data_IF_889547549169
#
_entry.id   IF_889547549169
#
_cell.length_a   1.000
_cell.length_b   1.000
_cell.length_c   1.000
_cell.angle_alpha   90.00
_cell.angle_beta   90.00
_cell.angle_gamma   90.00
#
_symmetry.space_group_name_H-M   'P 1'
#
loop_
_entity.id
_entity.type
_entity.pdbx_description
1 polymer ?
#
# COMPACT_ATOMS: atom_id res chain seq x y z
N UNK A 1 9.05 11.25 19.55
CA UNK A 1 7.93 11.52 19.56
C UNK A 1 7.85 10.57 18.58
N UNK A 2 6.27 9.99 18.18
CA UNK A 2 5.70 8.61 17.25
C UNK A 2 6.32 9.46 15.47
N UNK A 3 6.47 8.42 14.89
CA UNK A 3 6.64 8.72 13.87
C UNK A 3 6.15 7.74 12.76
N UNK A 4 5.63 8.17 11.59
CA UNK A 4 4.66 7.51 10.83
C UNK A 4 5.81 7.30 10.04
N UNK A 5 5.92 5.89 9.22
CA UNK A 5 6.60 5.78 7.85
C UNK A 5 5.50 5.73 6.84
N UNK A 6 5.13 7.16 5.74
CA UNK A 6 4.46 6.16 4.56
C UNK A 6 5.08 5.29 3.30
N UNK A 7 4.83 4.91 3.13
CA UNK A 7 5.94 3.66 1.99
C UNK A 7 5.20 3.73 0.65
N UNK A 8 5.54 4.39 -0.38
CA UNK A 8 4.79 4.58 -1.75
C UNK A 8 5.65 4.35 -2.56
N UNK A 9 5.08 2.90 -3.82
CA UNK A 9 5.81 2.97 -4.98
C UNK A 9 5.15 1.91 -5.83
N UNK A 10 5.61 1.71 -7.01
CA UNK A 10 4.80 0.38 -7.84
C UNK A 10 4.60 -0.64 -7.04
N UNK A 11 3.44 -1.57 -7.21
CA UNK A 11 3.29 -2.76 -7.22
C UNK A 11 4.41 -3.80 -7.44
N UNK A 12 4.92 -4.77 -6.37
CA UNK A 12 6.37 -5.66 -6.13
C UNK A 12 7.75 -4.87 -6.46
N UNK A 13 7.33 -3.60 -5.90
CA UNK A 13 8.76 -2.55 -6.22
C UNK A 13 9.68 -3.09 -4.47
N UNK A 14 8.89 -3.98 -3.86
CA UNK A 14 10.08 -4.14 -2.41
C UNK A 14 9.50 -3.24 -1.20
N UNK A 15 8.06 -2.68 -1.76
CA UNK A 15 7.58 -1.58 -0.22
C UNK A 15 7.36 -2.39 1.47
N UNK A 16 6.69 -3.87 1.01
CA UNK A 16 6.56 -4.91 2.22
C UNK A 16 8.01 -5.20 2.62
N UNK A 17 8.70 -5.67 2.12
CA UNK A 17 10.08 -5.63 2.18
C UNK A 17 10.59 -4.64 3.61
N UNK A 18 10.33 -3.37 2.66
CA UNK A 18 11.00 -2.27 3.30
C UNK A 18 10.41 -1.97 5.10
N UNK A 19 9.15 -2.41 4.58
CA UNK A 19 8.20 -2.02 5.78
C UNK A 19 8.74 -3.05 6.96
N UNK A 20 9.20 -3.92 6.71
CA UNK A 20 8.96 -4.98 7.12
C UNK A 20 10.55 -4.90 8.15
N UNK A 21 11.37 -4.55 7.43
CA UNK A 21 12.68 -3.96 7.89
C UNK A 21 13.13 -3.05 8.67
N UNK A 22 12.00 -1.62 8.31
CA UNK A 22 11.57 -0.69 9.45
C UNK A 22 10.70 -1.63 10.34
N UNK A 23 9.97 -1.91 10.80
CA UNK A 23 9.55 -2.44 12.04
C UNK A 23 10.42 -3.05 12.96
N UNK A 24 11.18 -4.00 12.10
CA UNK A 24 12.54 -4.58 12.77
C UNK A 24 13.31 -3.63 13.54
N UNK A 25 13.70 -2.71 13.07
CA UNK A 25 14.84 -1.73 13.64
C UNK A 25 14.35 -0.83 14.19
N UNK A 26 12.91 -0.84 14.11
CA UNK A 26 12.55 0.76 14.94
C UNK A 26 11.61 0.38 15.58
N UNK A 27 11.20 -1.15 16.56
CA UNK A 27 10.07 -1.78 17.09
C UNK A 27 8.73 -1.20 16.74
N UNK A 28 8.18 -0.51 15.26
CA UNK A 28 7.45 -0.02 14.50
C UNK A 28 6.31 -1.26 14.54
N UNK A 29 4.98 -0.59 14.48
CA UNK A 29 3.94 -1.26 13.75
C UNK A 29 3.35 -1.00 12.35
N UNK A 30 3.82 -2.50 11.87
CA UNK A 30 3.18 -2.47 10.16
C UNK A 30 1.83 -2.61 10.00
N UNK A 31 1.34 -1.43 9.24
CA UNK A 31 -0.17 -1.63 8.80
C UNK A 31 -0.01 -1.20 7.16
N UNK A 32 -0.12 -2.58 6.99
CA UNK A 32 -0.12 -3.30 5.40
C UNK A 32 -1.40 -3.82 5.17
N UNK A 33 -2.22 -3.52 4.09
CA UNK A 33 -2.97 -3.96 3.18
C UNK A 33 -1.89 -4.79 1.77
N UNK A 34 -1.70 -5.70 2.41
CA UNK A 34 -1.06 -6.62 0.97
C UNK A 34 -1.29 -7.04 -0.39
N UNK A 35 -0.39 -6.74 -1.16
CA UNK A 35 -0.16 -6.63 -2.74
C UNK A 35 -0.84 -7.86 -3.75
N UNK A 36 -1.50 -8.71 -3.32
CA UNK A 36 -2.35 -9.45 -3.61
C UNK A 36 -4.06 -8.42 -4.59
N UNK A 37 -3.70 -7.51 -4.43
CA UNK A 37 -4.62 -6.73 -4.50
C UNK A 37 -5.95 -7.11 -5.21
N UNK A 38 -5.54 -7.27 -6.53
CA UNK A 38 -6.70 -7.78 -7.41
C UNK A 38 -7.12 -9.11 -7.26
N UNK A 39 -5.95 -10.55 -7.46
CA UNK A 39 -6.05 -11.72 -6.89
C UNK A 39 -7.00 -11.56 -5.61
N UNK A 40 -7.17 -10.87 -4.47
CA UNK A 40 -7.87 -10.71 -3.13
C UNK A 40 -9.28 -10.10 -3.66
N UNK A 41 -9.07 -9.15 -4.34
CA UNK A 41 -10.23 -8.52 -4.82
C UNK A 41 -11.32 -9.63 -5.52
N UNK A 42 -10.88 -10.58 -6.60
CA UNK A 42 -11.06 -11.54 -7.08
C UNK A 42 -11.87 -12.58 -6.20
N UNK A 43 -10.68 -13.01 -5.15
CA UNK A 43 -11.53 -14.09 -3.81
C UNK A 43 -12.03 -13.33 -3.04
N UNK A 44 -12.43 -12.23 -2.99
CA UNK A 44 -13.38 -11.40 -1.75
C UNK A 44 -15.15 -11.32 -2.26
N UNK A 45 -14.73 -11.05 -3.72
CA UNK A 45 -15.61 -10.80 -4.59
C UNK A 45 -16.40 -12.39 -5.05
N UNK A 46 -15.62 -13.80 -4.94
CA UNK A 46 -16.13 -14.60 -4.93
C UNK A 46 -16.85 -15.19 -3.51
N UNK A 47 -16.36 -14.56 -2.73
CA UNK A 47 -17.09 -15.14 -1.20
C UNK A 47 -18.26 -14.69 -1.02
N UNK A 48 -18.40 -13.50 -1.57
CA UNK A 48 -19.63 -13.04 -1.19
C UNK A 48 -20.29 -12.34 -0.22
N UNK A 49 -19.84 -12.49 1.22
CA UNK A 49 -19.66 -11.66 2.11
C UNK A 49 -20.22 -10.29 2.60
N UNK A 50 -20.47 -9.65 1.14
CA UNK A 50 -20.36 -8.04 1.17
C UNK A 50 -21.66 -7.76 0.07
N UNK A 51 -22.29 -6.49 0.33
CA UNK A 51 -23.04 -5.88 -0.62
C UNK A 51 -22.54 -5.65 -1.58
N UNK A 52 -21.38 -5.03 -1.96
CA UNK A 52 -20.23 -4.30 -3.11
C UNK A 52 -19.02 -5.49 -3.71
N UNK A 53 -18.98 -5.77 -5.26
CA UNK A 53 -18.16 -6.18 -5.64
C UNK A 53 -17.55 -5.47 -6.94
N UNK A 54 -16.39 -5.44 -6.87
CA UNK A 54 -15.69 -4.34 -7.54
C UNK A 54 -15.03 -4.73 -8.82
N UNK A 55 -15.43 -4.46 -9.89
CA UNK A 55 -14.17 -4.95 -11.19
C UNK A 55 -13.01 -4.36 -11.24
N UNK A 56 -12.50 -4.96 -12.26
CA UNK A 56 -11.22 -4.15 -12.86
C UNK A 56 -11.26 -3.29 -13.16
N UNK A 57 -12.23 -2.72 -14.35
CA UNK A 57 -12.47 -1.41 -14.33
C UNK A 57 -12.40 -0.56 -13.45
N UNK A 58 -13.01 -0.75 -12.11
CA UNK A 58 -13.07 0.30 -11.35
C UNK A 58 -12.03 0.24 -10.29
N UNK A 59 -11.25 -1.26 -10.05
CA UNK A 59 -10.08 -1.36 -9.29
C UNK A 59 -8.72 -0.62 -10.01
N UNK A 60 -8.97 -0.66 -11.50
CA UNK A 60 -7.88 0.08 -12.63
C UNK A 60 -8.27 1.86 -12.45
N UNK A 61 -9.66 2.51 -12.29
CA UNK A 61 -9.68 3.73 -12.28
C UNK A 61 -9.14 3.81 -10.77
N UNK A 62 -9.39 3.56 -9.91
CA UNK A 62 -8.66 3.64 -8.54
C UNK A 62 -7.48 4.19 -8.56
N UNK A 63 -6.65 2.89 -9.43
CA UNK A 63 -5.40 2.42 -9.21
C UNK A 63 -4.48 4.05 -9.50
N UNK A 64 -5.65 4.82 -10.80
CA UNK A 64 -4.96 5.59 -11.45
C UNK A 64 -4.84 6.95 -10.79
N UNK A 65 -5.39 7.17 -9.53
CA UNK A 65 -5.08 8.24 -8.17
C UNK A 65 -3.93 8.15 -7.58
N UNK A 66 -3.33 7.05 -8.07
CA UNK A 66 -1.83 6.94 -6.64
C UNK A 66 -1.12 7.25 -7.61
N UNK A 67 -1.00 8.37 -7.29
CA UNK A 67 0.93 9.58 -7.18
C UNK A 67 1.57 9.04 -6.19
N UNK A 68 3.20 9.47 -6.57
CA UNK A 68 4.12 9.16 -5.15
C UNK A 68 3.52 10.41 -4.23
N UNK A 69 3.49 10.51 -3.03
CA UNK A 69 3.62 11.78 -2.14
C UNK A 69 4.46 12.76 -2.05
N UNK A 70 4.24 13.97 -2.26
CA UNK A 70 5.63 15.07 -2.13
C UNK A 70 5.55 15.93 -0.73
N UNK A 71 7.10 16.24 -0.73
CA UNK A 71 6.79 17.28 0.54
C UNK A 71 6.26 18.32 0.52
N UNK A 72 5.38 18.66 -0.26
CA UNK A 72 4.36 20.12 -0.74
C UNK A 72 2.95 19.33 0.54
N UNK A 73 2.84 17.91 0.75
CA UNK A 73 2.06 17.40 1.42
C UNK A 73 2.23 17.97 3.16
N UNK A 74 3.06 18.33 3.36
CA UNK A 74 3.55 18.51 4.50
C UNK A 74 4.59 17.13 4.91
N UNK A 75 5.02 16.53 4.02
CA UNK A 75 5.43 15.31 4.46
C UNK A 75 6.80 15.10 4.77
N UNK A 76 7.78 14.39 5.27
CA UNK A 76 9.37 14.20 5.51
C UNK A 76 9.36 13.05 4.26
N UNK A 77 10.03 13.54 2.96
CA UNK A 77 9.97 12.41 2.27
C UNK A 77 11.84 11.46 2.09
N UNK A 78 11.91 10.10 2.91
CA UNK A 78 13.00 9.87 2.74
C UNK A 78 12.63 8.62 1.64
N UNK A 79 13.70 8.22 0.76
CA UNK A 79 13.43 7.56 -0.39
C UNK A 79 15.14 6.43 -0.32
N UNK A 80 14.04 5.34 -0.07
CA UNK A 80 15.35 4.14 -0.20
C UNK A 80 15.06 3.45 -1.33
N UNK A 81 16.60 3.48 -1.93
CA UNK A 81 16.78 2.22 -3.21
C UNK A 81 17.13 1.34 -2.48
N UNK A 82 17.68 0.06 -3.40
CA UNK A 82 18.02 -1.17 -3.30
C UNK A 82 19.76 -0.53 -3.34
#
# INVERSE_FOLDING_TARGET
>A
MPTLHLLCGKIASGKSTLAKTLAAEHAAIVLSEDHCCRARLHERNVRGEHDFAATDAEFDLLTRHFCVPSEEEGLVIKVHRP
#
